data_IF_956091538521
#
_entry.id   IF_956091538521
#
_cell.length_a   1.000
_cell.length_b   1.000
_cell.length_c   1.000
_cell.angle_alpha   90.00
_cell.angle_beta   90.00
_cell.angle_gamma   90.00
#
_symmetry.space_group_name_H-M   'P 1'
#
loop_
_entity.id
_entity.type
_entity.pdbx_description
1 polymer ?
#
# COMPACT_ATOMS: atom_id res chain seq x y z
N UNK A 1 15.13 -24.76 31.68
CA UNK A 1 13.71 -25.53 31.00
C UNK A 1 13.83 -25.63 29.32
N UNK A 2 13.96 -26.33 28.30
CA UNK A 2 13.96 -26.32 27.07
C UNK A 2 13.32 -25.96 26.46
N UNK A 3 13.91 -24.86 25.55
CA UNK A 3 12.70 -24.18 24.24
C UNK A 3 12.23 -24.89 23.25
N UNK A 4 10.27 -25.04 24.05
CA UNK A 4 10.11 -26.05 22.87
C UNK A 4 9.68 -24.84 22.04
N UNK A 5 10.44 -25.45 20.49
CA UNK A 5 10.50 -24.95 19.47
C UNK A 5 8.84 -25.58 18.67
N UNK A 6 7.56 -24.59 18.00
CA UNK A 6 6.82 -25.15 17.61
C UNK A 6 6.18 -25.82 16.17
N UNK A 7 7.75 -24.88 15.61
CA UNK A 7 7.79 -25.68 14.06
C UNK A 7 8.37 -27.15 13.75
N UNK A 8 9.11 -27.85 15.19
CA UNK A 8 9.33 -29.43 15.04
C UNK A 8 7.95 -30.17 15.02
N UNK A 9 6.77 -29.79 15.27
CA UNK A 9 5.18 -30.32 15.69
C UNK A 9 4.84 -30.39 14.19
N UNK A 10 4.28 -31.72 13.71
CA UNK A 10 3.00 -31.46 12.55
C UNK A 10 2.35 -30.56 12.55
N UNK A 11 1.46 -30.06 11.50
CA UNK A 11 0.19 -29.21 11.54
C UNK A 11 -0.70 -29.39 12.83
N UNK A 12 -0.82 -31.00 12.52
CA UNK A 12 -2.16 -31.63 13.30
C UNK A 12 -1.75 -31.54 14.48
N UNK A 13 -0.78 -31.82 15.16
CA UNK A 13 -0.11 -31.80 16.58
C UNK A 13 -0.13 -30.45 17.28
N UNK A 14 0.20 -29.40 16.44
CA UNK A 14 0.15 -28.02 16.81
C UNK A 14 -1.64 -27.91 17.26
N UNK A 15 -2.11 -28.02 16.15
CA UNK A 15 -3.45 -27.89 16.33
C UNK A 15 -3.69 -28.58 17.47
N UNK A 16 -3.86 -29.59 17.83
CA UNK A 16 -3.97 -30.18 19.01
C UNK A 16 -4.04 -29.47 20.38
N UNK A 17 -2.24 -29.39 20.31
CA UNK A 17 -1.86 -28.55 21.57
C UNK A 17 -2.36 -27.27 22.07
N UNK A 18 -2.50 -26.41 20.61
CA UNK A 18 -3.28 -25.76 20.59
C UNK A 18 -4.67 -25.42 21.22
N UNK A 19 -5.86 -26.11 20.98
CA UNK A 19 -6.54 -26.42 21.43
C UNK A 19 -6.93 -27.08 22.50
N UNK A 20 -5.96 -27.94 23.24
CA UNK A 20 -6.19 -28.04 24.18
C UNK A 20 -5.23 -26.67 25.43
N UNK A 21 -4.25 -26.22 25.20
CA UNK A 21 -4.10 -25.05 25.60
C UNK A 21 -5.29 -24.39 25.78
N UNK A 22 -5.80 -24.20 24.92
CA UNK A 22 -6.97 -22.93 24.72
C UNK A 22 -8.46 -23.26 25.38
N UNK A 23 -9.03 -24.66 25.87
CA UNK A 23 -9.64 -25.38 26.13
C UNK A 23 -9.29 -25.34 27.81
N UNK A 24 -8.13 -25.37 28.47
CA UNK A 24 -7.23 -25.13 29.53
C UNK A 24 -7.56 -23.59 30.14
N UNK A 25 -7.24 -22.86 29.19
CA UNK A 25 -7.14 -21.12 29.22
C UNK A 25 -8.84 -20.89 29.61
N UNK A 26 -9.17 -21.11 28.75
CA UNK A 26 -10.79 -21.04 29.11
C UNK A 26 -11.40 -21.24 30.19
N UNK A 27 -11.06 -22.42 30.64
CA UNK A 27 -11.51 -22.94 32.15
C UNK A 27 -11.19 -22.55 33.47
N UNK A 28 -9.94 -21.52 33.14
CA UNK A 28 -9.26 -21.13 33.99
C UNK A 28 -9.07 -18.96 33.81
N UNK A 29 -10.73 -18.79 32.92
CA UNK A 29 -11.19 -17.62 32.95
C UNK A 29 -9.79 -16.79 32.25
N UNK A 30 -8.72 -17.10 31.77
CA UNK A 30 -7.12 -16.38 31.62
C UNK A 30 -7.16 -16.48 29.82
N UNK A 31 -8.47 -15.86 29.34
CA UNK A 31 -8.70 -15.53 27.70
C UNK A 31 -7.93 -14.20 27.85
N UNK A 32 -7.59 -13.59 28.29
CA UNK A 32 -6.00 -12.23 28.09
C UNK A 32 -5.07 -13.30 27.91
N UNK A 33 -4.83 -13.96 28.87
CA UNK A 33 -3.00 -14.70 28.43
C UNK A 33 -3.37 -15.51 27.37
N UNK A 34 -4.32 -16.15 26.70
CA UNK A 34 -4.44 -16.58 25.65
C UNK A 34 -4.40 -15.90 25.02
N UNK A 35 -4.82 -14.54 24.39
CA UNK A 35 -4.55 -13.44 23.48
C UNK A 35 -3.26 -13.29 23.05
N UNK A 36 -2.63 -12.96 24.42
CA UNK A 36 -0.97 -12.60 24.34
C UNK A 36 0.00 -13.57 24.22
N UNK A 37 -0.22 -14.90 24.01
CA UNK A 37 0.30 -16.07 23.52
C UNK A 37 -0.34 -16.27 22.41
N UNK A 38 -1.68 -15.79 21.58
CA UNK A 38 -1.59 -16.00 20.16
C UNK A 38 -0.80 -15.05 19.58
N UNK A 39 -1.15 -13.69 20.16
CA UNK A 39 -0.19 -12.56 19.32
C UNK A 39 1.91 -12.98 19.44
N UNK A 40 2.34 -13.59 20.18
CA UNK A 40 3.52 -14.09 20.48
C UNK A 40 3.77 -15.10 19.68
N UNK A 41 2.87 -16.22 19.52
CA UNK A 41 3.10 -17.37 19.09
C UNK A 41 2.79 -17.13 17.15
N UNK A 42 1.50 -16.20 16.67
CA UNK A 42 1.90 -15.83 15.32
C UNK A 42 3.64 -14.84 15.19
N UNK A 43 4.01 -14.38 15.81
CA UNK A 43 5.20 -13.08 15.37
C UNK A 43 6.24 -14.36 15.46
N UNK A 44 6.44 -15.60 16.17
CA UNK A 44 7.45 -16.40 16.33
C UNK A 44 8.04 -17.36 15.28
N UNK A 45 6.34 -18.01 15.02
CA UNK A 45 6.26 -19.26 14.69
C UNK A 45 5.57 -19.36 13.13
N UNK A 46 5.02 -17.99 12.73
CA UNK A 46 3.87 -17.67 11.39
C UNK A 46 5.63 -17.90 10.25
N UNK A 47 5.92 -18.57 9.42
CA UNK A 47 6.94 -18.02 8.06
C UNK A 47 6.24 -18.10 6.63
N UNK A 48 6.15 -16.35 6.25
CA UNK A 48 5.34 -16.29 5.11
C UNK A 48 5.67 -17.39 4.02
N UNK A 49 5.11 -17.68 3.37
CA UNK A 49 5.44 -18.75 1.57
C UNK A 49 6.78 -17.54 1.35
N UNK A 50 7.69 -17.96 1.01
CA UNK A 50 8.96 -17.20 0.09
C UNK A 50 8.54 -17.29 -1.03
N UNK A 51 7.85 -18.09 -1.78
CA UNK A 51 7.30 -17.79 -3.34
C UNK A 51 6.86 -16.83 -3.39
N UNK A 52 5.76 -17.07 -2.61
CA UNK A 52 4.14 -15.83 -2.59
C UNK A 52 4.54 -14.53 -2.12
N UNK A 53 5.67 -14.56 -1.27
CA UNK A 53 6.46 -13.15 -0.97
C UNK A 53 7.48 -12.46 -1.70
N UNK A 54 8.39 -13.57 -2.81
CA UNK A 54 9.08 -13.23 -4.27
C UNK A 54 7.78 -12.70 -5.14
N UNK A 55 6.83 -13.73 -5.40
CA UNK A 55 5.87 -12.89 -6.17
C UNK A 55 5.16 -11.53 -6.22
N UNK A 56 4.85 -11.35 -4.61
CA UNK A 56 3.69 -9.90 -4.42
C UNK A 56 5.15 -8.76 -4.35
N UNK A 57 6.59 -9.34 -4.44
CA UNK A 57 7.30 -7.95 -4.31
C UNK A 57 7.97 -7.91 -5.79
N UNK A 58 7.76 -8.92 -6.55
CA UNK A 58 8.14 -8.76 -8.13
C UNK A 58 6.64 -7.93 -8.37
N UNK A 59 5.76 -8.23 -8.38
CA UNK A 59 4.53 -7.66 -8.95
C UNK A 59 4.14 -5.89 -8.79
N UNK A 60 4.94 -5.58 -7.00
CA UNK A 60 4.72 -4.64 -6.30
C UNK A 60 5.83 -3.40 -7.62
N UNK A 61 7.32 -4.33 -7.17
CA UNK A 61 8.39 -3.47 -8.35
C UNK A 61 7.55 -3.56 -9.45
N UNK A 62 7.33 -4.19 -10.37
CA UNK A 62 6.92 -3.98 -11.48
C UNK A 62 5.66 -2.94 -12.08
N UNK A 63 4.52 -2.90 -10.89
CA UNK A 63 3.27 -1.74 -10.85
C UNK A 63 4.64 -0.56 -10.79
N UNK A 64 4.85 -0.36 -9.34
CA UNK A 64 6.14 0.99 -9.85
C UNK A 64 7.40 1.38 -11.03
N UNK A 65 7.87 0.60 -11.39
CA UNK A 65 8.33 0.57 -12.92
C UNK A 65 7.51 1.33 -14.17
N UNK A 66 6.02 0.33 -14.15
CA UNK A 66 5.19 1.06 -14.93
C UNK A 66 4.83 2.46 -14.74
N UNK A 67 4.57 2.57 -13.16
CA UNK A 67 4.02 4.27 -12.74
C UNK A 67 5.23 5.25 -13.30
N UNK A 68 6.29 5.01 -13.22
CA UNK A 68 7.42 5.66 -13.13
C UNK A 68 7.63 5.88 -14.74
N UNK A 69 7.39 5.12 -15.86
CA UNK A 69 7.55 5.71 -17.03
C UNK A 69 6.27 6.31 -17.73
N UNK A 70 4.88 5.99 -17.20
CA UNK A 70 3.50 6.70 -17.49
C UNK A 70 3.93 8.22 -16.54
N UNK A 71 4.30 8.38 -15.51
CA UNK A 71 4.97 9.81 -15.10
C UNK A 71 5.94 10.43 -16.33
N UNK A 72 6.94 9.76 -16.45
CA UNK A 72 8.12 9.95 -17.48
C UNK A 72 6.88 10.52 -18.64
N UNK A 73 6.46 9.82 -19.33
CA UNK A 73 5.43 10.15 -20.51
C UNK A 73 4.64 11.16 -20.64
N UNK A 74 4.02 11.08 -19.90
CA UNK A 74 3.27 12.45 -18.78
C UNK A 74 3.81 13.42 -19.14
N UNK A 75 5.36 13.69 -18.68
CA UNK A 75 6.39 15.01 -18.49
C UNK A 75 6.90 15.06 -19.49
N UNK A 76 7.51 14.35 -20.91
CA UNK A 76 8.15 14.27 -21.74
C UNK A 76 7.17 15.52 -22.73
N UNK A 77 5.67 14.53 -22.95
CA UNK A 77 4.76 15.10 -23.73
C UNK A 77 3.94 16.68 -23.22
N UNK A 78 4.52 16.80 -22.00
CA UNK A 78 4.11 18.13 -21.51
C UNK A 78 5.19 19.17 -21.63
N UNK A 79 6.05 18.71 -22.17
CA UNK A 79 7.75 19.55 -22.23
C UNK A 79 7.46 19.92 -23.78
N UNK A 80 7.35 19.00 -25.02
CA UNK A 80 7.05 19.21 -26.25
C UNK A 80 6.14 19.49 -26.54
N UNK A 81 5.29 20.88 -26.84
CA UNK A 81 4.00 21.04 -27.31
C UNK A 81 3.89 20.78 -28.80
N UNK A 82 4.90 20.30 -29.59
CA UNK A 82 4.53 19.83 -31.16
C UNK A 82 4.38 18.17 -31.28
N UNK A 83 4.42 17.67 -29.60
CA UNK A 83 4.48 15.84 -29.57
C UNK A 83 3.08 15.64 -29.95
N UNK A 84 2.46 14.67 -30.90
CA UNK A 84 1.44 14.02 -30.92
C UNK A 84 0.55 13.89 -29.68
N UNK A 85 -0.76 14.13 -29.82
CA UNK A 85 -1.44 13.62 -28.33
C UNK A 85 -1.87 12.27 -28.10
N UNK A 86 -2.01 11.89 -30.09
CA UNK A 86 -2.96 10.84 -30.10
C UNK A 86 -1.92 9.72 -30.17
N UNK A 87 -0.65 9.58 -30.41
CA UNK A 87 0.74 8.78 -29.62
C UNK A 87 0.44 8.93 -28.26
N UNK A 88 0.79 9.91 -27.54
CA UNK A 88 0.51 10.31 -26.51
C UNK A 88 -0.11 8.99 -25.57
N UNK A 89 -1.87 9.18 -25.72
CA UNK A 89 -2.76 8.66 -25.45
C UNK A 89 -2.92 6.88 -25.22
N UNK A 90 -2.05 6.90 -26.55
CA UNK A 90 -2.07 4.92 -26.88
C UNK A 90 -0.91 4.70 -26.08
N UNK A 91 0.18 5.19 -25.76
CA UNK A 91 1.09 5.22 -24.93
C UNK A 91 0.89 4.86 -23.39
N UNK A 92 -0.17 5.91 -23.30
CA UNK A 92 -0.39 5.75 -21.69
C UNK A 92 -1.47 4.95 -21.59
N UNK A 93 -2.45 4.69 -22.67
CA UNK A 93 -3.61 3.68 -22.45
C UNK A 93 -2.99 2.04 -22.35
N UNK A 94 -2.00 1.91 -23.04
CA UNK A 94 -1.10 0.82 -23.21
C UNK A 94 0.00 0.19 -21.83
N UNK A 95 -0.09 1.43 -20.98
CA UNK A 95 0.48 1.32 -19.47
C UNK A 95 -0.60 1.18 -18.47
N UNK A 96 -1.51 1.83 -18.73
CA UNK A 96 -2.77 1.54 -18.08
C UNK A 96 -3.73 0.40 -18.02
N UNK A 97 -3.71 -0.23 -18.66
CA UNK A 97 -3.81 -1.76 -19.00
C UNK A 97 -3.44 -2.90 -18.42
N UNK A 98 -1.71 -2.19 -18.70
CA UNK A 98 -0.50 -3.40 -18.67
C UNK A 98 -0.83 -3.25 -16.43
N UNK A 99 -1.26 -1.84 -16.35
CA UNK A 99 -1.41 -1.68 -14.76
C UNK A 99 -2.54 -2.24 -14.09
N UNK A 100 -3.14 -2.20 -14.99
CA UNK A 100 -4.78 -3.22 -14.51
C UNK A 100 -4.40 -4.42 -14.12
N UNK A 101 -3.30 -5.11 -14.91
CA UNK A 101 -3.21 -6.01 -15.14
C UNK A 101 -2.65 -6.56 -13.85
N UNK A 102 -1.28 -6.15 -13.77
CA UNK A 102 -0.11 -6.57 -12.76
C UNK A 102 -1.12 -5.71 -10.95
N UNK A 103 -2.04 -5.04 -11.37
CA UNK A 103 -2.99 -4.94 -10.11
C UNK A 103 -3.83 -5.42 -10.00
N UNK A 104 -4.42 -6.50 -10.63
CA UNK A 104 -5.38 -7.44 -10.38
C UNK A 104 -3.86 -9.31 -9.56
N UNK A 105 -2.99 -9.32 -10.71
CA UNK A 105 -2.18 -10.26 -10.21
C UNK A 105 -1.65 -10.13 -8.88
N UNK A 106 -1.41 -8.50 -7.85
CA UNK A 106 -0.94 -8.29 -6.79
C UNK A 106 -2.52 -8.67 -5.80
N UNK A 107 -3.64 -8.22 -6.58
CA UNK A 107 -4.74 -8.94 -5.11
C UNK A 107 -4.89 -10.40 -5.08
N UNK A 108 -4.64 -10.70 -6.37
CA UNK A 108 -4.87 -12.50 -6.02
C UNK A 108 -3.71 -12.92 -5.08
N UNK A 109 -2.32 -12.33 -5.23
CA UNK A 109 -1.70 -12.56 -4.35
C UNK A 109 -1.60 -12.33 -3.15
N UNK A 110 -1.98 -11.17 -2.96
CA UNK A 110 -2.63 -10.59 -1.26
C UNK A 110 -4.02 -11.53 -0.90
N UNK A 111 -4.46 -12.18 -1.50
CA UNK A 111 -5.75 -12.77 -1.22
C UNK A 111 -5.40 -14.54 -0.61
N UNK A 112 -4.28 -15.01 -1.31
CA UNK A 112 -3.33 -16.22 -1.31
C UNK A 112 -2.71 -16.14 0.39
N UNK A 113 -2.14 -15.00 0.53
CA UNK A 113 -1.43 -14.54 1.62
C UNK A 113 -2.55 -14.30 3.21
N UNK A 114 -3.45 -13.92 2.78
CA UNK A 114 -4.71 -13.67 3.52
C UNK A 114 -5.24 -15.14 4.16
N UNK A 115 -5.76 -15.74 3.26
CA UNK A 115 -5.72 -17.15 3.39
C UNK A 115 -4.77 -18.20 3.66
N UNK A 116 -3.60 -18.10 3.27
CA UNK A 116 -2.49 -18.92 4.22
C UNK A 116 -2.26 -18.38 6.21
N UNK A 117 -2.37 -17.03 6.32
CA UNK A 117 -2.71 -16.59 7.11
C UNK A 117 -3.79 -16.92 8.31
N UNK A 118 -4.84 -16.89 7.87
CA UNK A 118 -6.10 -16.93 8.72
C UNK A 118 -6.09 -18.87 8.63
N UNK A 119 -5.31 -20.33 7.52
CA UNK A 119 -5.14 -20.98 7.72
C UNK A 119 -4.20 -21.64 8.84
N UNK A 120 -3.09 -20.99 9.25
CA UNK A 120 -2.29 -20.73 10.69
C UNK A 120 -3.03 -20.78 11.94
N UNK A 121 -4.15 -19.14 11.50
CA UNK A 121 -4.49 -18.85 12.30
C UNK A 121 -5.87 -19.68 12.98
N UNK A 122 -6.18 -20.86 12.53
CA UNK A 122 -7.51 -21.75 12.42
C UNK A 122 -7.72 -22.13 13.52
N UNK A 123 -6.59 -22.38 14.73
CA UNK A 123 -6.79 -23.47 16.00
C UNK A 123 -7.33 -22.24 17.17
N UNK A 124 -6.98 -21.26 17.04
CA UNK A 124 -7.24 -20.19 17.57
C UNK A 124 -8.63 -19.30 17.48
N UNK A 125 -9.01 -19.39 16.27
CA UNK A 125 -10.21 -18.60 15.32
C UNK A 125 -11.24 -19.79 15.50
N UNK A 126 -11.38 -20.88 15.29
CA UNK A 126 -12.50 -22.07 16.07
C UNK A 126 -12.68 -22.19 17.37
N UNK A 127 -11.44 -21.42 18.48
CA UNK A 127 -11.53 -20.97 20.05
C UNK A 127 -12.20 -19.47 20.23
N UNK A 128 -12.58 -18.88 18.95
CA UNK A 128 -12.92 -17.33 19.21
C UNK A 128 -12.12 -16.73 19.44
N UNK A 129 -11.03 -16.94 19.29
CA UNK A 129 -9.85 -16.07 19.81
C UNK A 129 -9.45 -15.45 18.31
N UNK A 130 -10.37 -14.02 18.18
CA UNK A 130 -9.53 -13.68 16.59
C UNK A 130 -7.99 -12.93 16.61
N UNK A 131 -7.50 -12.80 15.56
CA UNK A 131 -6.00 -12.45 15.21
C UNK A 131 -6.08 -10.51 15.25
N UNK A 132 -5.41 -10.17 15.75
CA UNK A 132 -4.89 -8.90 16.18
C UNK A 132 -4.37 -8.22 14.52
N UNK A 133 -5.48 -7.82 13.69
CA UNK A 133 -5.19 -7.69 12.44
C UNK A 133 -4.34 -6.83 12.39
N UNK A 134 -3.98 -5.55 13.00
CA UNK A 134 -3.04 -4.75 12.90
C UNK A 134 -1.59 -5.07 13.23
N UNK A 135 -1.41 -6.52 14.05
CA UNK A 135 -0.10 -7.31 14.23
C UNK A 135 -0.13 -8.25 12.98
N UNK A 136 -0.91 -8.05 11.89
CA UNK A 136 -0.84 -9.27 10.22
C UNK A 136 -0.31 -7.96 9.77
N UNK A 137 -1.24 -6.81 9.86
CA UNK A 137 -0.45 -5.88 8.87
C UNK A 137 0.85 -4.89 9.41
N UNK A 138 1.03 -5.19 10.52
CA UNK A 138 2.59 -4.61 10.65
C UNK A 138 3.64 -6.03 10.09
N UNK A 139 3.34 -7.32 10.49
CA UNK A 139 4.16 -8.53 9.82
C UNK A 139 4.29 -8.75 8.67
N UNK A 140 2.66 -8.33 7.84
CA UNK A 140 3.06 -8.05 6.20
C UNK A 140 3.59 -7.10 6.02
N UNK A 141 3.90 -5.84 6.08
CA UNK A 141 4.81 -4.57 6.12
C UNK A 141 6.13 -4.53 6.52
N UNK A 142 6.29 -5.26 7.77
CA UNK A 142 7.56 -5.49 8.05
C UNK A 142 8.56 -6.47 6.67
N UNK A 143 7.63 -7.45 6.47
CA UNK A 143 8.14 -8.62 5.32
C UNK A 143 8.23 -7.58 4.23
N UNK A 144 7.43 -7.01 3.57
CA UNK A 144 6.88 -6.99 2.13
C UNK A 144 7.89 -5.71 1.92
N UNK A 145 7.52 -4.37 2.68
CA UNK A 145 7.82 -2.93 2.28
C UNK A 145 9.04 -2.92 1.98
N UNK A 146 10.04 -3.37 2.67
CA UNK A 146 12.10 -3.01 2.85
C UNK A 146 12.18 -3.74 1.45
N UNK A 147 11.81 -4.85 1.27
CA UNK A 147 11.49 -5.97 -0.10
C UNK A 147 11.15 -4.95 -1.40
N UNK A 148 10.27 -4.31 -1.47
CA UNK A 148 9.51 -3.53 -2.31
C UNK A 148 10.37 -2.50 -2.27
N UNK A 149 11.01 -1.43 -1.66
CA UNK A 149 11.65 -0.35 -1.58
C UNK A 149 13.46 -0.46 -1.81
N UNK A 150 13.77 -1.60 -1.94
CA UNK A 150 15.12 -1.71 -2.07
C UNK A 150 15.78 -2.06 -3.21
N UNK A 151 16.76 -1.49 -4.27
CA UNK A 151 17.35 -1.80 -5.35
C UNK A 151 18.41 -2.66 -5.46
N UNK A 152 18.55 -3.35 -4.61
CA UNK A 152 19.96 -4.36 -4.55
C UNK A 152 19.72 -5.37 -5.01
N UNK A 153 18.53 -6.16 -5.41
CA UNK A 153 18.29 -7.71 -5.69
C UNK A 153 17.44 -7.96 -6.35
N UNK A 154 17.25 -8.87 -7.98
CA UNK A 154 16.28 -9.00 -9.23
C UNK A 154 15.58 -10.43 -8.20
N UNK A 155 14.34 -9.91 -7.85
CA UNK A 155 13.26 -10.98 -8.04
C UNK A 155 12.94 -11.96 -8.98
N UNK A 156 12.85 -13.62 -9.06
CA UNK A 156 12.54 -14.07 -10.02
C UNK A 156 11.27 -13.89 -9.73
N UNK A 157 10.34 -14.35 -10.67
CA UNK A 157 9.05 -14.93 -10.28
C UNK A 157 8.78 -16.57 -10.63
N UNK A 158 7.62 -16.88 -10.15
CA UNK A 158 7.75 -17.98 -9.58
C UNK A 158 6.07 -18.56 -10.44
N UNK A 159 5.17 -17.64 -9.69
CA UNK A 159 3.71 -17.89 -10.19
C UNK A 159 3.12 -16.77 -11.08
N UNK A 160 4.14 -15.44 -11.56
CA UNK A 160 3.42 -14.39 -12.13
C UNK A 160 3.95 -14.28 -13.62
N UNK A 161 3.37 -13.33 -14.05
CA UNK A 161 3.79 -13.16 -15.71
C UNK A 161 5.66 -12.70 -15.64
N UNK A 162 6.52 -12.65 -16.40
CA UNK A 162 7.76 -11.80 -16.08
C UNK A 162 6.98 -10.80 -17.16
N UNK A 163 7.48 -9.19 -16.30
CA UNK A 163 7.16 -8.07 -16.79
C UNK A 163 8.53 -7.48 -17.48
N UNK A 164 8.46 -6.23 -18.16
CA UNK A 164 10.28 -5.34 -18.66
C UNK A 164 10.36 -4.85 -17.19
N UNK A 165 11.70 -4.65 -17.53
CA UNK A 165 12.42 -3.78 -16.42
C UNK A 165 12.05 -1.99 -16.65
N UNK A 166 11.79 -1.10 -15.89
CA UNK A 166 12.04 0.35 -16.34
C UNK A 166 12.90 0.68 -17.52
N UNK A 167 14.12 0.25 -17.63
CA UNK A 167 14.77 0.79 -18.56
C UNK A 167 14.78 -0.18 -19.64
N UNK A 168 13.71 -1.15 -20.00
CA UNK A 168 13.18 -1.74 -21.50
C UNK A 168 11.79 -1.13 -21.59
N UNK A 169 11.12 -0.49 -20.71
CA UNK A 169 10.40 0.04 -20.93
C UNK A 169 10.19 1.36 -21.28
N UNK A 170 11.58 2.24 -20.99
CA UNK A 170 11.40 3.58 -21.53
C UNK A 170 12.26 3.61 -22.98
N UNK A 171 13.15 2.28 -23.29
CA UNK A 171 13.60 1.88 -24.59
C UNK A 171 12.25 2.26 -24.80
N UNK A 172 11.28 1.67 -25.25
CA UNK A 172 9.93 1.08 -25.84
C UNK A 172 9.51 2.18 -26.57
N UNK A 173 9.18 3.43 -25.22
CA UNK A 173 8.22 4.50 -25.71
C UNK A 173 9.28 5.78 -25.84
N UNK A 174 10.55 5.58 -25.58
CA UNK A 174 11.30 6.85 -25.95
C UNK A 174 12.60 6.17 -26.53
N UNK A 175 12.59 5.42 -28.12
CA UNK A 175 13.60 4.75 -28.82
C UNK A 175 14.50 6.15 -29.06
N UNK A 176 15.07 7.06 -28.70
CA UNK A 176 16.33 7.86 -29.48
C UNK A 176 16.79 6.95 -30.60
N UNK A 177 16.45 7.82 -31.20
CA UNK A 177 16.82 7.52 -32.85
C UNK A 177 18.28 7.66 -33.26
N UNK A 178 18.72 6.66 -32.70
CA UNK A 178 20.44 6.97 -32.94
C UNK A 178 20.08 6.08 -34.62
N UNK A 179 19.77 6.91 -35.76
CA UNK A 179 20.31 6.60 -36.66
C UNK A 179 21.24 7.26 -37.49
N UNK A 180 22.71 6.31 -37.41
CA UNK A 180 24.09 6.48 -37.82
C UNK A 180 23.54 6.33 -39.50
N UNK A 181 23.56 7.27 -40.21
CA UNK A 181 23.30 6.98 -41.53
C UNK A 181 24.81 6.48 -42.69
N UNK A 182 25.41 5.72 -42.09
CA UNK A 182 26.36 4.73 -42.47
C UNK A 182 26.26 3.50 -43.36
N UNK A 183 26.71 3.51 -44.25
CA UNK A 183 26.05 1.86 -44.73
C UNK A 183 26.55 0.63 -44.82
N UNK A 184 25.80 -0.45 -45.21
CA UNK A 184 26.59 -1.37 -44.37
C UNK A 184 28.04 -2.11 -45.06
N UNK A 185 28.25 -3.12 -44.14
CA UNK A 185 29.51 -4.25 -44.52
C UNK A 185 29.36 -4.96 -43.73
N UNK A 186 29.61 -6.54 -44.30
CA UNK A 186 29.73 -8.13 -43.32
C UNK A 186 30.82 -7.51 -42.41
N UNK A 187 30.78 -8.73 -41.04
CA UNK A 187 31.55 -10.11 -41.04
C UNK A 187 32.78 -9.47 -40.30
N UNK A 188 33.72 -9.83 -39.50
CA UNK A 188 33.69 -10.98 -38.79
C UNK A 188 33.95 -10.80 -37.53
N UNK A 189 33.97 -11.80 -36.33
CA UNK A 189 34.93 -12.89 -35.28
C UNK A 189 35.94 -12.18 -34.26
N UNK A 190 35.75 -12.29 -33.38
CA UNK A 190 37.12 -13.07 -32.33
C UNK A 190 37.29 -11.86 -31.47
N UNK A 191 37.52 -12.84 -29.69
CA UNK A 191 38.35 -12.94 -29.07
C UNK A 191 38.46 -11.40 -27.88
N UNK A 192 39.11 -12.20 -26.87
CA UNK A 192 38.49 -11.32 -25.08
C UNK A 192 40.01 -11.48 -24.40
N UNK A 193 40.29 -11.00 -23.78
CA UNK A 193 40.73 -11.56 -22.63
C UNK A 193 41.13 -9.93 -21.20
N UNK A 194 40.32 -10.22 -20.46
CA UNK A 194 40.85 -9.56 -19.00
C UNK A 194 42.36 -10.52 -18.20
N UNK A 195 42.79 -10.18 -17.00
CA UNK A 195 42.04 -9.66 -15.74
C UNK A 195 43.06 -8.47 -15.59
N UNK A 196 43.21 -8.06 -13.81
CA UNK A 196 44.21 -7.75 -13.20
C UNK A 196 43.40 -6.49 -12.20
N UNK A 197 42.60 -6.66 -10.80
CA UNK A 197 43.10 -7.10 -9.92
C UNK A 197 44.68 -5.67 -9.40
N UNK A 198 44.31 -5.03 -8.19
CA UNK A 198 43.08 -5.43 -6.61
C UNK A 198 43.23 -4.29 -5.96
N UNK A 199 42.76 -3.21 -5.07
CA UNK A 199 43.06 -4.25 -3.89
C UNK A 199 42.66 -3.07 -2.25
N UNK A 200 42.99 -3.51 -1.16
CA UNK A 200 42.22 -2.85 -0.23
C UNK A 200 43.10 -2.37 0.91
N UNK A 201 43.02 -1.83 1.88
CA UNK A 201 43.62 -1.87 3.54
C UNK A 201 42.23 -1.20 4.61
N UNK A 202 42.27 -1.50 5.33
CA UNK A 202 41.58 -1.09 6.84
C UNK A 202 42.32 0.22 7.51
N UNK A 203 41.96 0.82 8.73
CA UNK A 203 41.45 1.01 9.63
C UNK A 203 41.43 2.22 10.34
N UNK A 204 40.66 2.07 11.44
CA UNK A 204 39.93 3.46 12.44
C UNK A 204 41.60 3.39 13.67
N UNK A 205 41.58 4.38 13.97
CA UNK A 205 41.10 4.67 15.53
C UNK A 205 39.75 5.78 16.00
N UNK A 206 39.85 6.20 17.49
CA UNK A 206 39.03 6.96 18.20
C UNK A 206 40.08 7.30 19.21
N UNK A 207 39.86 8.50 19.61
CA UNK A 207 39.05 8.55 20.94
C UNK A 207 37.95 9.64 20.96
N UNK A 208 37.56 9.87 22.33
CA UNK A 208 36.47 10.04 23.19
C UNK A 208 35.66 10.77 24.70
N UNK A 209 35.03 10.79 25.28
CA UNK A 209 34.83 11.51 26.21
C UNK A 209 33.72 13.09 26.13
N UNK A 210 33.18 13.21 26.68
CA UNK A 210 32.55 12.94 28.36
C UNK A 210 31.00 13.13 28.24
N UNK A 211 30.30 12.70 29.54
CA UNK A 211 29.36 13.06 30.81
C UNK A 211 28.90 14.70 30.33
N UNK A 212 27.48 14.60 31.18
CA UNK A 212 26.36 14.14 32.15
C UNK A 212 25.18 14.82 32.54
N UNK A 213 24.11 14.51 32.56
CA UNK A 213 23.64 14.40 33.92
C UNK A 213 22.46 14.98 33.93
N UNK A 214 20.46 14.66 34.26
CA UNK A 214 19.64 15.17 34.80
C UNK A 214 18.37 16.37 34.34
N UNK A 215 17.42 15.88 34.97
CA UNK A 215 16.56 16.65 35.59
C UNK A 215 14.85 17.37 34.64
N UNK A 216 14.05 17.16 35.42
CA UNK A 216 12.65 17.65 35.05
C UNK A 216 12.10 18.09 36.44
N UNK A 217 10.72 19.05 36.51
CA UNK A 217 9.00 18.27 36.35
C UNK A 217 8.11 18.57 36.02
N UNK A 218 6.79 18.64 36.40
CA UNK A 218 5.66 19.18 36.79
C UNK A 218 4.29 19.76 35.43
N UNK A 219 3.31 19.83 35.30
CA UNK A 219 2.29 19.56 35.46
C UNK A 219 1.13 20.51 35.96
N UNK A 220 0.01 20.81 35.45
CA UNK A 220 -1.57 20.98 35.99
C UNK A 220 -2.57 21.40 34.71
N UNK A 221 -3.50 21.39 35.34
CA UNK A 221 -4.74 21.01 34.59
C UNK A 221 -5.68 21.35 35.46
N UNK A 222 -7.21 22.19 34.49
CA UNK A 222 -8.58 22.35 35.38
C UNK A 222 -9.34 22.67 34.55
N UNK A 223 -10.69 22.70 34.82
CA UNK A 223 -12.15 22.25 34.11
C UNK A 223 -13.23 23.08 34.24
N UNK A 224 -14.13 23.03 33.42
CA UNK A 224 -15.27 24.26 33.12
C UNK A 224 -16.88 23.95 34.28
N UNK A 225 -17.77 24.75 34.18
CA UNK A 225 -18.97 23.99 34.52
C UNK A 225 -19.77 25.59 33.97
N UNK A 226 -21.29 25.31 34.10
CA UNK A 226 -22.30 25.83 33.56
C UNK A 226 -23.70 25.68 34.31
N UNK A 227 -25.43 26.07 34.51
CA UNK A 227 -25.98 26.26 33.48
C UNK A 227 -26.96 27.97 33.57
N UNK A 228 -28.20 28.17 33.10
CA UNK A 228 -28.92 27.64 32.80
C UNK A 228 -30.02 27.89 33.25
N UNK A 229 -31.71 28.19 32.63
CA UNK A 229 -33.14 28.47 32.75
C UNK A 229 -33.27 29.50 31.10
N UNK A 230 -34.52 29.86 32.11
CA UNK A 230 -35.94 28.96 31.10
C UNK A 230 -36.74 29.79 30.44
N UNK A 231 -38.05 29.05 30.09
CA UNK A 231 -39.72 28.66 29.22
C UNK A 231 -40.44 30.16 28.87
N UNK A 232 -39.49 31.29 28.61
CA UNK A 232 -40.50 32.42 28.07
C UNK A 232 -40.87 32.16 26.47
N UNK A 233 -40.06 30.83 25.71
CA UNK A 233 -40.20 31.05 24.47
C UNK A 233 -41.10 29.63 23.50
N UNK A 234 -41.83 29.05 24.35
CA UNK A 234 -42.16 27.56 24.32
C UNK A 234 -43.13 27.33 22.77
N UNK A 235 -43.52 28.45 21.97
CA UNK A 235 -44.20 28.39 20.46
C UNK A 235 -42.95 28.60 19.36
N UNK A 236 -42.44 29.71 19.99
CA UNK A 236 -40.71 30.02 19.11
C UNK A 236 -39.76 28.89 19.40
N UNK A 237 -39.65 28.25 19.88
CA UNK A 237 -38.99 26.87 20.47
C UNK A 237 -39.66 25.83 19.98
N UNK A 238 -40.90 25.72 19.28
CA UNK A 238 -41.46 24.20 18.44
C UNK A 238 -40.70 25.03 17.00
N UNK A 239 -41.24 26.56 16.85
CA UNK A 239 -40.96 26.80 15.42
C UNK A 239 -39.26 26.71 15.30
N UNK A 240 -38.15 26.96 16.12
CA UNK A 240 -36.79 26.88 15.74
C UNK A 240 -36.49 25.98 16.06
N UNK A 241 -37.20 25.05 17.08
CA UNK A 241 -36.73 23.75 17.32
C UNK A 241 -37.07 22.78 15.58
N UNK A 242 -38.00 23.10 14.83
CA UNK A 242 -38.32 22.78 13.61
C UNK A 242 -37.63 22.77 12.32
N UNK A 243 -37.30 24.18 12.46
CA UNK A 243 -36.16 25.01 11.76
C UNK A 243 -34.62 24.40 11.89
N UNK A 244 -34.34 24.32 13.30
CA UNK A 244 -32.95 24.12 13.55
C UNK A 244 -33.26 22.46 13.45
N UNK A 245 -34.39 21.65 13.26
CA UNK A 245 -34.38 20.50 13.06
C UNK A 245 -34.17 19.91 11.42
N UNK A 246 -35.03 20.86 10.75
CA UNK A 246 -34.60 21.12 9.37
C UNK A 246 -33.25 21.54 9.00
N UNK A 247 -32.51 22.58 9.63
CA UNK A 247 -31.03 22.82 9.42
C UNK A 247 -30.44 21.32 9.60
N UNK A 248 -30.82 20.98 10.81
CA UNK A 248 -29.80 18.95 11.30
C UNK A 248 -30.02 18.34 10.27
N UNK A 249 -31.19 18.12 9.88
CA UNK A 249 -31.44 17.31 8.33
C UNK A 249 -31.00 17.50 7.50
N UNK A 250 -30.88 19.11 6.62
CA UNK A 250 -30.10 19.58 5.96
C UNK A 250 -28.74 19.20 5.84
N UNK A 251 -27.65 19.35 7.31
CA UNK A 251 -26.39 19.14 7.90
C UNK A 251 -26.19 17.92 7.93
N UNK A 252 -27.74 16.87 8.33
CA UNK A 252 -26.98 15.46 8.05
C UNK A 252 -27.04 14.89 6.90
N UNK A 253 -27.84 15.03 5.87
CA UNK A 253 -28.00 15.21 4.44
C UNK A 253 -26.53 15.40 3.69
N UNK A 254 -25.78 16.48 4.57
CA UNK A 254 -24.59 17.27 4.04
C UNK A 254 -23.68 16.11 4.67
N UNK A 255 -23.64 16.06 5.63
CA UNK A 255 -22.79 14.92 6.05
C UNK A 255 -22.50 13.94 5.55
N UNK A 256 -23.95 13.23 4.88
CA UNK A 256 -24.41 12.08 4.26
C UNK A 256 -23.72 12.08 3.28
N UNK A 257 -23.48 12.95 2.23
CA UNK A 257 -22.73 13.29 1.47
C UNK A 257 -21.16 13.28 1.17
N UNK A 258 -20.54 13.86 2.65
CA UNK A 258 -19.57 14.40 2.93
C UNK A 258 -18.79 12.99 3.90
N UNK A 259 -19.41 12.06 4.20
CA UNK A 259 -18.72 11.11 4.94
C UNK A 259 -18.57 10.00 3.60
N UNK A 260 -19.17 10.17 2.48
CA UNK A 260 -18.78 9.30 1.73
C UNK A 260 -17.14 9.43 1.11
N UNK A 261 -16.75 11.02 1.18
CA UNK A 261 -15.57 11.84 1.25
C UNK A 261 -14.38 11.48 2.86
N UNK A 262 -15.12 11.46 3.63
CA UNK A 262 -14.83 11.18 4.78
C UNK A 262 -14.20 10.00 5.30
N UNK A 263 -14.12 8.70 4.88
CA UNK A 263 -13.22 7.62 5.31
C UNK A 263 -11.62 8.39 5.23
N UNK A 264 -11.11 7.40 6.18
CA UNK A 264 -9.81 7.92 6.42
C UNK A 264 -9.20 7.19 4.94
N UNK A 265 -8.51 8.20 4.33
CA UNK A 265 -8.41 7.09 2.78
C UNK A 265 -7.35 6.09 2.97
N UNK A 266 -7.60 5.23 2.58
CA UNK A 266 -6.84 3.91 2.55
C UNK A 266 -5.59 3.50 2.42
N UNK A 267 -5.12 2.69 3.19
CA UNK A 267 -3.33 2.84 2.41
C UNK A 267 -3.17 3.28 0.94
N UNK A 268 -3.80 2.46 0.19
CA UNK A 268 -3.86 2.45 -1.32
C UNK A 268 -4.20 3.61 -1.87
N UNK A 269 -5.25 4.13 -1.45
CA UNK A 269 -5.96 5.59 -2.05
C UNK A 269 -4.63 6.61 -1.45
N UNK A 270 -4.29 6.73 -0.20
CA UNK A 270 -2.63 7.53 -0.04
C UNK A 270 -1.66 7.41 -1.08
N UNK A 271 -1.57 6.39 -1.28
CA UNK A 271 -0.59 5.69 -1.88
C UNK A 271 -0.69 6.00 -2.97
N UNK A 272 -1.76 5.91 -4.25
CA UNK A 272 -2.07 6.20 -5.50
C UNK A 272 -1.85 7.77 -5.60
N UNK A 273 -2.31 8.52 -4.96
CA UNK A 273 -2.29 9.97 -4.60
C UNK A 273 -0.93 10.23 -4.13
N UNK A 274 0.03 9.51 -3.72
CA UNK A 274 1.60 10.00 -3.64
C UNK A 274 2.15 10.25 -4.76
N UNK A 275 1.77 9.04 -6.00
CA UNK A 275 1.95 9.14 -7.47
C UNK A 275 1.68 9.46 -7.82
N UNK A 276 0.30 10.74 -7.67
CA UNK A 276 -0.42 11.10 -8.93
C UNK A 276 -1.52 10.49 -9.63
N UNK A 277 -1.94 9.38 -9.02
CA UNK A 277 -2.65 8.61 -10.06
C UNK A 277 -4.57 8.71 -9.49
N UNK A 278 -4.99 8.55 -10.36
CA UNK A 278 -6.44 8.74 -10.16
C UNK A 278 -6.69 7.21 -9.23
N UNK A 279 -7.76 7.31 -8.19
CA UNK A 279 -8.76 6.48 -7.83
C UNK A 279 -10.03 5.63 -9.27
N UNK A 280 -10.38 4.77 -9.12
CA UNK A 280 -11.54 4.37 -9.86
C UNK A 280 -12.68 5.84 -9.64
N UNK A 281 -13.02 6.11 -8.56
CA UNK A 281 -14.19 7.20 -8.15
C UNK A 281 -13.79 8.34 -7.99
N UNK A 282 -12.12 8.88 -8.54
CA UNK A 282 -12.00 9.91 -9.00
C UNK A 282 -12.09 9.88 -10.37
N UNK A 283 -11.97 8.56 -11.16
CA UNK A 283 -11.44 8.72 -12.90
C UNK A 283 -13.28 9.05 -13.31
N UNK A 284 -14.21 7.86 -12.50
CA UNK A 284 -15.62 8.29 -12.76
C UNK A 284 -16.50 9.77 -11.95
N UNK A 285 -15.70 10.39 -11.63
CA UNK A 285 -15.54 11.79 -11.11
C UNK A 285 -15.19 13.02 -12.21
N UNK A 286 -14.40 12.32 -13.07
CA UNK A 286 -13.58 13.22 -13.82
C UNK A 286 -14.63 12.96 -14.94
N UNK A 287 -14.79 11.77 -15.69
CA UNK A 287 -15.58 11.87 -16.73
C UNK A 287 -16.96 11.99 -16.55
N UNK A 288 -17.61 12.13 -15.46
CA UNK A 288 -19.25 13.08 -15.10
C UNK A 288 -18.89 14.69 -15.00
N UNK A 289 -17.56 15.06 -14.89
CA UNK A 289 -17.74 16.56 -14.90
C UNK A 289 -17.03 16.86 -16.41
N UNK A 290 -16.49 16.36 -16.70
CA UNK A 290 -16.08 16.26 -18.52
C UNK A 290 -17.61 16.27 -19.48
N UNK A 291 -18.35 15.17 -18.85
CA UNK A 291 -19.17 15.22 -19.47
C UNK A 291 -20.45 16.37 -19.33
N UNK A 292 -20.51 16.88 -18.25
CA UNK A 292 -20.91 17.62 -17.69
C UNK A 292 -21.41 19.20 -18.47
N UNK A 293 -19.35 19.36 -18.49
CA UNK A 293 -18.91 20.38 -19.20
C UNK A 293 -19.11 20.50 -20.75
N UNK A 294 -19.16 19.67 -21.29
CA UNK A 294 -19.01 19.45 -22.70
C UNK A 294 -20.62 19.53 -23.22
N UNK A 295 -21.85 19.37 -22.03
CA UNK A 295 -23.37 20.14 -22.46
C UNK A 295 -23.47 21.22 -21.69
N UNK A 296 -22.34 22.36 -21.68
CA UNK A 296 -22.58 23.77 -20.86
C UNK A 296 -22.37 24.57 -22.05
N UNK A 297 -21.52 24.03 -23.73
CA UNK A 297 -21.30 24.37 -24.49
C UNK A 297 -22.07 24.70 -25.76
N UNK A 298 -23.21 24.53 -25.85
CA UNK A 298 -23.93 24.45 -27.23
C UNK A 298 -23.35 25.81 -28.04
N UNK A 299 -22.61 25.04 -29.77
CA UNK A 299 -22.11 26.21 -30.26
C UNK A 299 -22.92 27.70 -30.29
N UNK A 300 -22.21 28.81 -29.84
CA UNK A 300 -22.57 29.78 -30.84
C UNK A 300 -22.21 29.91 -32.38
N UNK A 301 -23.16 29.47 -33.14
CA UNK A 301 -22.78 29.80 -34.65
C UNK A 301 -23.06 31.20 -35.20
N UNK A 302 -21.89 31.08 -36.05
CA UNK A 302 -22.29 32.80 -36.83
C UNK A 302 -23.74 33.12 -37.21
N UNK A 303 -24.29 34.46 -37.24
CA UNK A 303 -24.75 35.13 -37.97
C UNK A 303 -23.19 36.47 -38.31
#
# INVERSE_FOLDING_TARGET
MESINFNDFSVKERHEIITAFLIKMRKANSMHSAHSFFQYYLKQFYKMPSKLLDDIIYCQRALKNYLAVHQTITNVFADQPDADPETKNNYLLEIEEVLHEINAECKYLLIRLEEDIDLFCLPFTEQQLQPNGNLINEMVSEAVVPLVCSSLLPFKPHSVAERPTESQLLRKYFTVSTEPKTKATLRTKDENPKPIKSAAPKKKPIPDADAAVTKAPAKQATKPAAPASEAASKTDAVNASRLHLQAALKRARLNKQVNCDAKPASPKETFLQSFGLCTQLEHKRMLLSQALNQKRNPRLTKN
#
